data_IF_139166330551
#
_entry.id   IF_139166330551
#
_cell.length_a   1.000
_cell.length_b   1.000
_cell.length_c   1.000
_cell.angle_alpha   90.00
_cell.angle_beta   90.00
_cell.angle_gamma   90.00
#
_symmetry.space_group_name_H-M   'P 1'
#
loop_
_entity.id
_entity.type
_entity.pdbx_description
1 polymer ?
#
# COMPACT_ATOMS: atom_id res chain seq x y z
N UNK A 1 -18.71 78.35 49.51
CA UNK A 1 -19.84 77.77 48.22
C UNK A 1 -19.45 76.36 47.91
N UNK A 2 -20.76 75.56 48.38
CA UNK A 2 -20.84 73.46 48.17
C UNK A 2 -20.52 73.73 46.53
N UNK A 3 -20.16 72.39 46.97
CA UNK A 3 -20.53 71.34 45.93
C UNK A 3 -19.92 70.00 46.05
N UNK A 4 -20.70 68.61 46.23
CA UNK A 4 -20.60 67.89 46.70
C UNK A 4 -19.20 66.97 46.07
N UNK A 5 -19.10 65.39 47.20
CA UNK A 5 -19.05 63.83 46.71
C UNK A 5 -18.25 63.48 45.10
N UNK A 6 -17.34 62.37 45.17
CA UNK A 6 -17.71 61.24 45.73
C UNK A 6 -16.33 60.02 45.66
N UNK A 7 -16.52 59.53 46.30
CA UNK A 7 -15.16 58.82 46.28
C UNK A 7 -15.42 57.21 45.79
N UNK A 8 -14.64 56.91 44.96
CA UNK A 8 -14.94 55.35 44.31
C UNK A 8 -13.83 54.50 45.27
N UNK A 9 -14.17 53.39 46.12
CA UNK A 9 -13.50 52.35 46.35
C UNK A 9 -14.02 50.98 46.19
N UNK A 10 -12.61 50.21 44.80
CA UNK A 10 -13.12 49.04 44.75
C UNK A 10 -11.62 48.18 44.14
N UNK A 11 -10.83 48.62 45.27
CA UNK A 11 -10.14 46.78 45.07
C UNK A 11 -10.59 46.17 46.01
N UNK A 12 -11.27 44.82 44.91
CA UNK A 12 -11.65 43.42 45.43
C UNK A 12 -10.59 42.61 44.89
N UNK A 13 -9.06 41.74 45.20
CA UNK A 13 -8.73 41.42 44.37
C UNK A 13 -8.91 39.84 44.53
N UNK A 14 -9.46 39.20 43.54
CA UNK A 14 -10.09 37.83 43.42
C UNK A 14 -8.67 37.33 43.32
N UNK A 15 -8.81 36.34 44.77
CA UNK A 15 -7.50 35.21 44.73
C UNK A 15 -8.00 33.67 43.79
N UNK A 16 -7.96 33.59 42.78
CA UNK A 16 -8.73 32.28 42.49
C UNK A 16 -7.79 30.85 42.71
N UNK A 17 -8.32 30.22 43.67
CA UNK A 17 -7.97 28.78 44.06
C UNK A 17 -8.12 27.11 43.11
N UNK A 18 -7.21 26.93 42.82
CA UNK A 18 -7.66 25.47 41.88
C UNK A 18 -6.92 24.34 42.81
N UNK A 19 -7.98 23.19 42.65
CA UNK A 19 -8.21 22.60 43.77
C UNK A 19 -7.28 20.85 43.44
N UNK A 20 -6.83 20.02 43.64
CA UNK A 20 -6.60 18.86 43.42
C UNK A 20 -6.68 17.44 44.59
N UNK A 21 -7.60 16.52 43.69
CA UNK A 21 -7.60 15.09 44.55
C UNK A 21 -6.49 14.71 44.34
N UNK A 22 -5.23 14.41 45.00
CA UNK A 22 -4.48 13.21 45.03
C UNK A 22 -4.53 11.87 45.98
N UNK A 23 -4.92 11.15 45.48
CA UNK A 23 -4.51 9.76 45.68
C UNK A 23 -2.95 9.76 45.69
N UNK A 24 -2.57 8.90 46.99
CA UNK A 24 -1.01 8.65 47.12
C UNK A 24 0.49 8.98 46.22
N UNK A 25 1.41 9.75 46.53
CA UNK A 25 2.89 8.77 46.40
C UNK A 25 3.49 9.51 44.72
N UNK A 26 4.08 10.72 45.00
CA UNK A 26 5.20 11.45 44.61
C UNK A 26 5.90 12.72 45.14
N UNK A 27 7.07 12.54 45.42
CA UNK A 27 7.87 13.90 45.88
C UNK A 27 8.29 14.87 44.76
N UNK A 28 7.92 15.75 44.92
CA UNK A 28 8.78 16.67 43.12
C UNK A 28 8.84 17.64 43.78
N UNK A 29 10.73 17.78 43.52
CA UNK A 29 11.44 18.99 43.51
C UNK A 29 11.54 19.87 42.78
N UNK A 30 12.20 21.03 42.56
CA UNK A 30 11.74 22.44 41.96
C UNK A 30 10.88 23.08 41.12
N UNK A 31 10.87 24.56 41.79
CA UNK A 31 10.76 25.87 41.14
C UNK A 31 9.83 26.16 40.07
N UNK A 32 8.43 26.49 40.74
CA UNK A 32 7.62 27.75 39.80
C UNK A 32 6.48 26.89 39.49
N UNK A 33 6.00 25.73 40.51
CA UNK A 33 4.30 25.89 40.78
C UNK A 33 3.52 26.42 41.42
N UNK A 34 2.85 27.24 41.19
CA UNK A 34 1.62 28.19 42.21
C UNK A 34 1.53 27.07 43.17
N UNK A 35 1.40 27.66 44.57
CA UNK A 35 0.79 26.17 45.42
C UNK A 35 -0.64 26.03 45.23
N UNK A 36 -0.76 24.69 44.45
CA UNK A 36 -2.46 24.23 44.27
C UNK A 36 -3.09 23.96 45.75
N UNK A 37 -3.60 24.44 46.10
CA UNK A 37 -4.55 24.29 47.05
C UNK A 37 -5.24 22.88 47.86
N UNK A 38 -4.99 22.54 48.57
CA UNK A 38 -5.25 21.19 49.21
C UNK A 38 -6.68 21.34 49.48
N UNK A 39 -7.64 20.49 49.25
CA UNK A 39 -9.31 20.61 49.28
C UNK A 39 -9.52 20.54 50.38
N UNK A 40 -8.74 20.54 51.77
CA UNK A 40 -8.93 20.83 52.99
C UNK A 40 -8.60 21.57 53.64
N UNK A 41 -7.88 22.77 52.59
CA UNK A 41 -7.29 24.01 53.04
C UNK A 41 -8.43 25.42 52.51
N UNK A 42 -9.25 24.75 51.36
CA UNK A 42 -10.18 26.07 51.37
C UNK A 42 -10.60 26.40 51.64
N UNK A 43 -11.66 27.63 52.12
CA UNK A 43 -12.65 28.23 53.15
C UNK A 43 -13.63 27.30 52.77
N UNK A 44 -14.80 27.16 54.00
CA UNK A 44 -16.03 26.65 53.49
C UNK A 44 -16.82 27.45 52.48
N UNK A 45 -16.85 29.00 53.00
CA UNK A 45 -17.26 29.92 51.65
C UNK A 45 -16.49 29.97 50.26
N UNK A 46 -15.69 29.12 50.00
CA UNK A 46 -15.26 28.79 48.91
C UNK A 46 -16.18 27.47 47.89
N UNK A 47 -15.84 26.36 48.93
CA UNK A 47 -16.74 25.22 48.53
C UNK A 47 -17.69 25.19 47.31
N UNK A 48 -19.05 26.38 47.30
CA UNK A 48 -19.97 26.35 46.60
C UNK A 48 -19.06 26.28 44.82
N UNK A 49 -18.16 27.11 45.16
CA UNK A 49 -17.51 27.51 43.98
C UNK A 49 -16.76 26.31 43.22
N UNK A 50 -16.26 25.39 43.83
CA UNK A 50 -15.49 24.63 43.15
C UNK A 50 -16.43 23.74 42.29
N UNK A 51 -15.76 23.72 41.20
CA UNK A 51 -16.19 23.06 39.93
C UNK A 51 -15.16 22.38 39.98
N UNK A 52 -16.13 20.66 40.22
CA UNK A 52 -15.81 19.39 39.23
C UNK A 52 -16.91 18.50 39.05
N UNK A 53 -17.99 19.07 37.80
CA UNK A 53 -17.91 17.82 37.20
C UNK A 53 -18.33 18.92 36.19
N UNK A 54 -18.18 18.24 34.75
CA UNK A 54 -18.68 18.29 33.66
C UNK A 54 -19.95 17.86 33.08
N UNK A 55 -21.02 18.74 32.70
CA UNK A 55 -22.35 18.23 32.37
C UNK A 55 -23.08 18.24 31.16
N UNK A 56 -23.02 17.59 30.49
CA UNK A 56 -24.39 17.07 29.15
C UNK A 56 -25.27 16.42 30.01
N UNK A 57 -26.37 16.71 29.46
CA UNK A 57 -27.80 16.01 30.03
C UNK A 57 -28.38 14.96 29.11
N UNK A 58 -28.19 13.99 28.63
CA UNK A 58 -28.73 12.93 27.50
C UNK A 58 -29.68 12.59 28.38
N UNK A 59 -30.99 12.43 27.59
CA UNK A 59 -32.18 11.73 27.55
C UNK A 59 -31.94 9.86 28.08
N UNK A 60 -32.41 9.41 29.08
CA UNK A 60 -32.04 8.19 28.84
C UNK A 60 -32.66 7.62 30.36
N UNK A 61 -32.19 6.42 30.66
CA UNK A 61 -32.80 5.92 31.99
C UNK A 61 -32.49 6.44 33.49
N UNK A 62 -31.53 7.17 33.58
CA UNK A 62 -31.06 8.59 34.44
C UNK A 62 -30.25 9.47 33.34
N UNK A 63 -30.27 10.67 33.93
CA UNK A 63 -29.39 11.37 33.72
C UNK A 63 -27.77 11.37 33.40
N UNK A 64 -27.47 10.82 32.22
CA UNK A 64 -26.20 10.28 32.12
C UNK A 64 -25.56 11.41 32.02
N UNK A 65 -24.39 11.77 32.45
CA UNK A 65 -23.74 13.18 32.48
C UNK A 65 -22.15 12.98 31.51
N UNK A 66 -22.27 13.26 30.75
CA UNK A 66 -21.24 12.84 29.91
C UNK A 66 -20.34 14.05 29.66
N UNK A 67 -18.83 13.95 29.34
CA UNK A 67 -17.83 15.26 29.34
C UNK A 67 -18.33 16.18 28.01
N UNK A 68 -18.01 17.49 28.13
CA UNK A 68 -17.66 18.72 27.13
C UNK A 68 -18.06 20.03 27.39
N UNK A 69 -18.83 20.23 29.09
CA UNK A 69 -19.09 21.45 29.78
C UNK A 69 -18.62 21.32 30.72
N UNK A 70 -18.14 22.52 31.51
CA UNK A 70 -18.42 22.71 32.63
C UNK A 70 -19.36 23.87 33.76
N UNK A 71 -19.73 23.49 34.88
CA UNK A 71 -20.87 23.40 35.54
C UNK A 71 -20.92 24.07 37.46
N UNK A 72 -21.02 25.43 37.85
CA UNK A 72 -21.01 24.89 39.47
C UNK A 72 -21.32 23.86 39.98
N UNK A 73 -21.08 23.69 40.72
CA UNK A 73 -21.26 22.36 41.75
C UNK A 73 -22.43 22.44 42.30
N UNK A 74 -23.10 23.52 42.79
CA UNK A 74 -24.14 23.87 43.43
C UNK A 74 -25.21 23.77 42.28
N UNK A 75 -25.52 24.15 41.34
CA UNK A 75 -26.12 24.26 40.15
C UNK A 75 -25.91 22.75 39.31
N UNK A 76 -25.15 21.71 39.52
CA UNK A 76 -25.44 20.10 39.24
C UNK A 76 -26.04 19.58 39.96
N UNK A 77 -25.87 19.94 41.56
CA UNK A 77 -26.22 19.48 42.59
C UNK A 77 -28.18 20.04 42.48
N UNK A 78 -28.40 21.25 42.41
CA UNK A 78 -29.94 21.25 42.03
C UNK A 78 -30.26 20.88 40.82
N UNK A 79 -29.61 20.88 39.55
CA UNK A 79 -30.61 20.38 38.55
C UNK A 79 -30.39 18.53 39.36
N UNK A 80 -29.20 17.78 39.94
CA UNK A 80 -29.76 16.96 40.40
C UNK A 80 -30.94 16.75 41.06
N UNK A 81 -30.86 17.40 41.59
CA UNK A 81 -32.40 17.18 42.84
C UNK A 81 -33.70 17.06 42.07
N UNK A 82 -33.96 18.77 41.51
CA UNK A 82 -34.91 18.73 40.69
C UNK A 82 -34.93 17.80 39.63
N UNK A 83 -34.10 17.60 39.06
CA UNK A 83 -34.07 16.36 37.91
C UNK A 83 -34.65 14.83 39.25
N UNK A 84 -34.56 14.41 39.90
CA UNK A 84 -34.91 12.96 40.70
C UNK A 84 -36.76 13.53 41.50
N UNK A 85 -36.68 15.23 41.67
CA UNK A 85 -38.11 15.45 41.97
C UNK A 85 -39.21 15.47 40.97
N UNK A 86 -38.96 15.62 39.75
CA UNK A 86 -39.28 15.44 38.27
C UNK A 86 -39.44 14.25 37.24
N UNK A 87 -39.28 13.06 38.14
CA UNK A 87 -38.94 11.74 37.44
C UNK A 87 -40.08 11.54 36.68
N UNK A 88 -41.27 11.42 37.69
CA UNK A 88 -42.48 11.16 36.80
C UNK A 88 -43.21 11.88 35.51
N UNK A 89 -42.82 13.10 35.82
CA UNK A 89 -43.24 14.36 34.73
C UNK A 89 -42.44 14.25 33.28
N UNK A 90 -40.67 13.78 33.60
CA UNK A 90 -40.40 13.51 31.96
C UNK A 90 -40.07 12.50 31.20
N UNK A 91 -41.49 11.55 32.13
CA UNK A 91 -42.26 10.78 30.79
C UNK A 91 -42.62 11.58 29.55
N UNK A 92 -43.26 12.85 29.55
CA UNK A 92 -43.35 13.55 28.68
C UNK A 92 -42.16 14.66 28.17
N UNK A 93 -42.36 13.95 26.90
CA UNK A 93 -41.23 14.54 25.89
C UNK A 93 -41.02 16.15 25.69
N UNK A 94 -42.22 16.97 25.96
CA UNK A 94 -42.07 18.08 25.92
C UNK A 94 -42.06 18.80 27.17
N UNK A 95 -41.97 18.40 28.19
CA UNK A 95 -41.75 18.86 29.40
C UNK A 95 -39.98 18.59 29.51
N UNK A 96 -39.73 17.84 29.56
CA UNK A 96 -38.78 17.29 29.26
C UNK A 96 -37.85 18.33 28.64
N UNK A 97 -38.14 18.97 27.15
CA UNK A 97 -37.25 19.90 26.62
C UNK A 97 -37.28 21.05 27.15
N UNK A 98 -38.72 21.31 27.70
CA UNK A 98 -38.88 23.07 28.36
C UNK A 98 -38.13 22.48 29.32
N UNK A 99 -38.15 21.45 30.42
CA UNK A 99 -37.14 22.01 31.35
C UNK A 99 -35.81 22.29 30.83
N UNK A 100 -35.21 21.36 29.70
CA UNK A 100 -33.62 21.62 29.89
C UNK A 100 -33.45 22.42 29.25
N UNK A 101 -34.22 23.21 28.40
CA UNK A 101 -33.76 24.23 27.44
C UNK A 101 -33.03 25.43 28.23
N UNK A 102 -33.82 25.68 29.53
CA UNK A 102 -33.58 27.54 30.30
C UNK A 102 -32.28 26.46 31.11
N UNK A 103 -31.63 25.53 31.01
CA UNK A 103 -31.17 24.95 32.04
C UNK A 103 -29.77 25.14 31.36
N UNK A 104 -30.00 24.12 29.71
CA UNK A 104 -28.95 23.85 28.91
C UNK A 104 -28.13 25.63 28.46
N UNK A 105 -29.39 26.80 28.35
CA UNK A 105 -28.96 28.31 28.34
C UNK A 105 -28.07 28.60 29.41
N UNK A 106 -28.57 28.36 30.17
CA UNK A 106 -28.02 28.75 31.92
C UNK A 106 -26.51 28.41 31.88
N UNK A 107 -26.35 27.16 31.35
CA UNK A 107 -24.64 26.49 31.30
C UNK A 107 -23.63 26.92 30.09
N UNK A 108 -25.06 27.48 29.14
CA UNK A 108 -23.74 27.90 28.18
C UNK A 108 -23.39 29.17 28.11
N UNK A 109 -24.38 30.46 29.01
CA UNK A 109 -23.72 31.48 29.43
C UNK A 109 -22.68 31.45 30.60
N UNK A 110 -21.95 30.53 31.03
CA UNK A 110 -20.85 30.60 31.96
C UNK A 110 -19.83 29.92 30.86
N UNK A 111 -20.22 29.29 30.01
CA UNK A 111 -19.10 29.44 28.70
C UNK A 111 -18.35 30.47 28.34
N UNK A 112 -19.40 31.58 27.88
CA UNK A 112 -19.02 33.08 27.44
C UNK A 112 -18.22 33.85 27.99
N UNK A 113 -17.42 33.63 29.53
CA UNK A 113 -16.87 34.00 30.41
C UNK A 113 -15.64 34.21 30.44
N UNK A 114 -14.82 35.29 30.05
CA UNK A 114 -13.50 35.74 29.59
C UNK A 114 -12.61 35.01 30.85
N UNK A 115 -12.44 34.56 32.09
CA UNK A 115 -11.98 33.31 32.77
C UNK A 115 -12.20 31.60 32.81
N UNK A 116 -13.06 31.58 31.05
CA UNK A 116 -12.80 30.48 30.92
C UNK A 116 -11.97 29.53 30.22
N UNK A 117 -11.01 30.28 29.44
CA UNK A 117 -9.95 30.06 28.47
C UNK A 117 -8.94 29.96 29.79
N UNK A 118 -9.12 30.37 31.20
CA UNK A 118 -8.03 29.48 32.19
C UNK A 118 -8.11 28.17 32.83
N UNK A 119 -9.22 27.71 32.57
CA UNK A 119 -10.14 26.93 33.03
C UNK A 119 -9.48 25.23 31.93
N UNK A 120 -9.75 26.12 30.51
CA UNK A 120 -9.22 24.95 29.36
C UNK A 120 -7.83 25.05 29.29
N UNK A 121 -7.01 26.07 29.71
CA UNK A 121 -5.89 25.90 29.50
C UNK A 121 -4.89 24.92 30.62
N UNK A 122 -5.41 24.86 32.16
CA UNK A 122 -5.20 24.39 33.05
C UNK A 122 -5.59 22.78 32.97
N UNK A 123 -6.68 22.83 32.23
CA UNK A 123 -7.45 21.19 31.62
C UNK A 123 -5.95 20.56 31.31
N UNK A 124 -5.90 21.37 30.16
CA UNK A 124 -4.97 21.12 29.17
C UNK A 124 -3.65 21.09 29.52
N UNK A 125 -3.15 21.58 30.04
CA UNK A 125 -1.86 21.54 31.07
C UNK A 125 -2.12 20.45 31.67
N UNK A 126 -2.90 20.11 32.07
CA UNK A 126 -2.95 18.87 32.89
C UNK A 126 -3.40 17.33 32.42
N UNK A 127 -3.69 17.37 30.68
CA UNK A 127 -3.84 16.17 30.13
C UNK A 127 -2.60 16.29 29.37
N UNK A 128 -1.68 17.24 29.24
CA UNK A 128 -0.42 16.81 28.42
C UNK A 128 0.60 16.81 29.57
N UNK A 129 0.49 16.59 30.66
CA UNK A 129 1.57 16.52 31.78
C UNK A 129 1.12 15.14 32.03
N UNK A 130 -0.09 14.41 31.81
CA UNK A 130 -1.01 13.24 32.37
C UNK A 130 0.20 12.44 30.88
N UNK A 131 0.09 13.06 29.50
CA UNK A 131 0.39 12.02 28.26
C UNK A 131 1.77 12.44 28.67
N UNK A 132 2.65 13.51 29.06
CA UNK A 132 3.87 13.42 29.07
C UNK A 132 4.53 12.01 30.03
N UNK A 133 4.01 11.97 31.32
CA UNK A 133 4.22 10.92 31.75
C UNK A 133 3.68 9.44 31.28
N UNK A 134 2.73 9.24 30.67
CA UNK A 134 2.29 7.74 29.86
C UNK A 134 3.11 7.92 28.87
N UNK A 135 3.92 8.63 28.45
CA UNK A 135 5.11 8.43 26.89
C UNK A 135 6.38 8.45 28.16
N UNK A 136 6.87 8.80 28.89
CA UNK A 136 7.91 8.42 29.44
C UNK A 136 8.13 6.98 30.10
N UNK A 137 7.07 6.81 30.94
CA UNK A 137 6.72 5.55 30.73
C UNK A 137 7.06 4.22 30.24
N UNK A 138 6.41 4.98 28.36
CA UNK A 138 6.29 4.05 27.65
C UNK A 138 7.61 3.82 27.39
N UNK A 139 8.55 4.74 27.15
CA UNK A 139 9.54 5.24 26.38
C UNK A 139 10.66 4.44 27.43
N UNK A 140 10.34 4.35 28.52
CA UNK A 140 11.16 3.76 30.03
C UNK A 140 10.61 2.08 29.65
N UNK A 141 10.02 1.63 29.30
CA UNK A 141 9.42 0.31 28.82
C UNK A 141 10.22 -0.27 27.89
N UNK A 142 9.95 0.37 26.43
CA UNK A 142 10.75 0.13 25.31
C UNK A 142 11.72 0.21 25.46
N UNK A 143 12.67 1.05 25.80
CA UNK A 143 14.33 0.89 26.41
C UNK A 143 14.48 -0.61 26.99
N UNK A 144 14.03 -0.56 27.96
CA UNK A 144 14.13 -1.94 28.90
C UNK A 144 13.84 -3.03 27.92
N UNK A 145 12.89 -3.24 27.29
CA UNK A 145 12.81 -4.30 26.41
C UNK A 145 13.78 -4.73 25.23
N UNK A 146 14.47 -3.06 24.87
CA UNK A 146 15.36 -3.57 24.00
C UNK A 146 16.76 -3.75 24.39
N UNK A 147 17.17 -3.36 25.72
CA UNK A 147 18.09 -4.05 26.83
C UNK A 147 18.00 -5.53 26.96
N UNK A 148 16.77 -6.19 26.93
CA UNK A 148 16.30 -7.65 26.53
C UNK A 148 16.35 -8.57 25.34
N UNK A 149 16.91 -7.91 24.23
CA UNK A 149 16.73 -8.36 23.05
C UNK A 149 15.39 -8.33 22.07
N UNK A 150 14.32 -7.50 22.79
CA UNK A 150 12.78 -7.54 22.08
C UNK A 150 12.28 -6.68 21.30
N UNK A 151 13.44 -6.17 20.33
CA UNK A 151 13.25 -4.69 19.85
C UNK A 151 12.53 -4.66 18.58
N UNK A 152 12.95 -6.02 17.82
CA UNK A 152 12.09 -6.33 16.40
C UNK A 152 10.41 -6.60 16.97
N UNK A 153 10.65 -7.17 17.92
CA UNK A 153 9.37 -8.11 18.36
C UNK A 153 8.13 -6.61 18.85
N UNK A 154 8.63 -6.12 19.56
CA UNK A 154 7.84 -4.28 20.60
C UNK A 154 6.58 -3.59 19.14
N UNK A 155 7.02 -3.85 17.91
CA UNK A 155 5.77 -2.96 16.98
C UNK A 155 4.88 -4.21 17.05
N UNK A 156 5.11 -5.34 16.57
CA UNK A 156 4.06 -6.28 16.27
C UNK A 156 3.29 -6.65 17.20
N UNK A 157 3.69 -6.14 18.38
CA UNK A 157 3.02 -6.31 19.73
C UNK A 157 1.95 -4.82 19.65
N UNK A 158 0.86 -5.14 19.52
CA UNK A 158 -0.13 -4.11 19.49
C UNK A 158 -1.52 -4.89 20.16
N UNK A 159 -2.60 -4.14 20.21
CA UNK A 159 -3.74 -4.31 20.79
C UNK A 159 -3.86 -3.81 22.36
N UNK A 160 -5.24 -3.78 22.48
CA UNK A 160 -5.51 -3.07 23.83
C UNK A 160 -4.75 -3.59 25.14
N UNK A 161 -4.45 -4.60 25.15
CA UNK A 161 -3.72 -5.43 26.86
C UNK A 161 -2.34 -4.76 26.59
N UNK A 162 -1.52 -4.66 25.28
CA UNK A 162 -0.03 -3.73 25.28
C UNK A 162 -0.55 -2.22 25.73
N UNK A 163 -1.47 -1.39 24.82
CA UNK A 163 -1.59 -0.14 25.51
C UNK A 163 -1.75 -0.13 27.08
N UNK A 164 -2.79 -0.89 27.40
CA UNK A 164 -2.79 -0.65 28.98
C UNK A 164 -1.65 -1.11 29.72
N UNK A 165 -0.63 -1.86 29.38
CA UNK A 165 0.53 -2.38 30.19
C UNK A 165 1.56 -0.80 29.72
N UNK A 166 1.81 -0.37 28.48
CA UNK A 166 2.58 0.46 27.88
C UNK A 166 2.66 1.64 28.50
N UNK A 167 1.12 2.23 28.43
CA UNK A 167 0.37 3.57 29.13
C UNK A 167 0.24 3.33 30.11
N UNK A 168 0.87 3.55 31.57
CA UNK A 168 0.62 3.94 32.48
C UNK A 168 0.84 5.40 33.11
N UNK A 169 0.19 5.79 34.31
CA UNK A 169 0.71 7.88 34.51
C UNK A 169 1.52 7.70 35.94
N UNK A 170 2.68 6.98 35.77
CA UNK A 170 3.23 6.40 36.75
C UNK A 170 5.04 6.41 36.15
N UNK A 171 6.06 6.50 36.99
CA UNK A 171 7.02 6.48 36.51
C UNK A 171 7.77 4.99 36.68
N UNK A 172 8.53 4.39 35.65
CA UNK A 172 8.81 2.80 36.01
C UNK A 172 9.66 2.70 37.04
N UNK A 173 9.55 1.70 37.82
CA UNK A 173 10.53 1.05 39.22
C UNK A 173 10.49 -0.31 39.24
N UNK A 174 12.03 -0.53 39.12
CA UNK A 174 12.10 -2.02 39.37
C UNK A 174 11.00 -3.06 39.50
N UNK A 175 10.31 -2.60 40.90
CA UNK A 175 9.21 -3.38 41.53
C UNK A 175 8.14 -3.41 40.23
N UNK A 176 7.78 -2.10 39.87
CA UNK A 176 6.79 -2.44 38.69
C UNK A 176 7.43 -3.26 37.26
N UNK A 177 8.31 -2.87 37.39
CA UNK A 177 9.10 -3.60 35.99
C UNK A 177 8.97 -5.15 36.17
N UNK A 178 9.47 -5.87 37.40
CA UNK A 178 9.84 -6.86 37.85
C UNK A 178 7.99 -7.46 37.81
N UNK A 179 6.84 -7.02 37.96
CA UNK A 179 5.47 -7.32 38.00
C UNK A 179 5.19 -6.99 36.16
N UNK A 180 5.70 -6.35 35.56
CA UNK A 180 5.03 -5.73 34.15
C UNK A 180 5.63 -6.90 33.46
N UNK A 181 7.04 -7.24 33.23
CA UNK A 181 8.35 -8.02 32.10
C UNK A 181 7.05 -8.77 31.86
N UNK A 182 6.53 -9.97 32.74
CA UNK A 182 6.36 -11.72 32.48
C UNK A 182 4.65 -11.07 31.80
N UNK A 183 4.14 -9.96 31.74
CA UNK A 183 2.88 -10.13 31.17
C UNK A 183 3.34 -9.60 29.48
N UNK A 184 4.32 -8.58 29.37
CA UNK A 184 4.72 -8.39 28.06
C UNK A 184 5.46 -9.47 27.97
N UNK A 185 6.45 -10.41 28.05
CA UNK A 185 6.94 -11.56 27.77
C UNK A 185 5.59 -12.09 26.92
N UNK A 186 4.99 -12.57 27.32
CA UNK A 186 3.77 -13.67 26.50
C UNK A 186 3.33 -12.80 25.58
N UNK A 187 2.88 -11.28 25.61
CA UNK A 187 2.47 -10.77 23.91
C UNK A 187 3.61 -10.50 23.15
N UNK A 188 4.89 -10.38 23.99
CA UNK A 188 6.08 -10.32 22.66
C UNK A 188 6.41 -11.68 22.24
N UNK A 189 6.06 -12.56 22.88
CA UNK A 189 6.25 -14.15 22.37
C UNK A 189 5.65 -14.12 20.82
N UNK A 190 3.98 -14.02 21.17
CA UNK A 190 2.84 -13.61 20.31
C UNK A 190 3.27 -13.12 19.03
N UNK A 191 3.74 -11.61 19.14
CA UNK A 191 4.13 -10.71 18.19
C UNK A 191 5.27 -11.22 16.90
N UNK A 192 6.39 -11.92 18.09
CA UNK A 192 7.57 -12.46 17.38
C UNK A 192 7.31 -13.86 16.57
N UNK A 193 5.82 -14.57 16.69
CA UNK A 193 5.67 -15.89 16.04
C UNK A 193 4.59 -14.76 14.73
N UNK A 194 4.18 -13.83 15.12
CA UNK A 194 3.47 -12.77 14.19
C UNK A 194 4.42 -12.36 13.17
N UNK A 195 5.51 -12.18 13.28
CA UNK A 195 6.58 -11.48 12.89
C UNK A 195 7.10 -12.50 12.03
N UNK A 196 7.66 -13.45 12.53
CA UNK A 196 8.18 -14.24 11.65
C UNK A 196 7.59 -14.98 10.44
N UNK A 197 6.21 -15.10 10.60
CA UNK A 197 5.19 -15.48 9.75
C UNK A 197 4.90 -14.48 8.83
N UNK A 198 5.24 -13.23 8.58
CA UNK A 198 5.14 -12.17 7.94
C UNK A 198 6.46 -11.47 7.24
N UNK A 199 7.54 -12.05 7.42
CA UNK A 199 9.05 -11.46 7.22
C UNK A 199 9.21 -12.12 5.70
N UNK A 200 8.39 -13.41 5.83
CA UNK A 200 8.80 -13.57 4.09
C UNK A 200 7.91 -12.25 3.14
N UNK A 201 6.78 -11.98 3.42
CA UNK A 201 6.13 -11.20 2.21
C UNK A 201 6.31 -10.27 3.04
N UNK A 202 6.91 -9.20 3.69
CA UNK A 202 7.91 -8.07 3.92
C UNK A 202 9.03 -8.31 2.76
N UNK A 203 10.08 -9.19 3.04
CA UNK A 203 10.74 -9.13 1.77
C UNK A 203 10.38 -9.19 0.85
N UNK A 204 9.55 -9.96 0.01
CA UNK A 204 8.96 -9.57 -1.17
C UNK A 204 8.11 -8.35 -1.60
N UNK A 205 7.55 -7.82 -0.86
CA UNK A 205 6.95 -6.31 -0.80
C UNK A 205 7.82 -5.33 -1.23
N UNK A 206 9.36 -5.62 -0.61
CA UNK A 206 10.56 -4.12 -0.54
C UNK A 206 11.13 -4.40 -2.27
N UNK A 207 10.96 -5.18 -2.78
CA UNK A 207 12.09 -6.12 -4.13
C UNK A 207 10.99 -5.59 -4.78
N UNK A 208 9.49 -6.12 -4.31
CA UNK A 208 8.91 -5.49 -5.51
C UNK A 208 8.11 -3.89 -5.76
N UNK A 209 8.67 -3.02 -4.53
CA UNK A 209 8.83 -1.78 -4.62
C UNK A 209 9.93 -1.41 -5.18
N UNK A 210 11.21 -1.59 -4.61
CA UNK A 210 12.56 -1.69 -5.73
C UNK A 210 11.83 -1.80 -7.16
N UNK A 211 11.08 -2.35 -7.63
CA UNK A 211 11.32 -2.77 -9.01
C UNK A 211 10.59 -1.93 -9.90
N UNK A 212 9.15 -1.41 -8.53
CA UNK A 212 8.79 -0.37 -9.04
C UNK A 212 8.85 1.13 -9.60
N UNK A 213 10.35 1.44 -8.63
CA UNK A 213 10.53 2.92 -8.43
C UNK A 213 11.28 2.97 -9.07
N UNK A 214 12.51 1.61 -10.14
CA UNK A 214 13.63 1.66 -10.75
C UNK A 214 12.98 1.00 -12.26
N UNK A 215 11.45 1.14 -12.35
CA UNK A 215 11.23 0.59 -13.44
C UNK A 215 11.06 1.39 -14.74
N UNK A 216 11.50 2.80 -14.92
CA UNK A 216 11.91 3.49 -16.31
C UNK A 216 13.16 3.24 -16.51
N UNK A 217 14.26 2.82 -15.37
CA UNK A 217 15.43 1.99 -15.85
C UNK A 217 15.56 0.61 -16.27
N UNK A 218 14.58 -0.25 -15.88
CA UNK A 218 14.29 -1.55 -16.20
C UNK A 218 13.88 -2.08 -17.33
N UNK A 219 12.98 -0.71 -17.92
CA UNK A 219 12.44 -0.83 -19.07
C UNK A 219 13.60 -0.92 -20.41
N UNK A 220 13.10 -1.80 -21.20
CA UNK A 220 13.61 -1.51 -22.45
C UNK A 220 12.27 -0.88 -23.08
N UNK A 221 12.51 0.21 -23.49
CA UNK A 221 11.80 1.28 -24.15
C UNK A 221 12.41 0.64 -25.62
N UNK A 222 10.57 -0.51 -26.48
CA UNK A 222 11.12 -0.73 -27.66
C UNK A 222 9.70 0.49 -28.48
N UNK A 223 10.40 1.61 -28.84
CA UNK A 223 10.12 2.19 -29.85
C UNK A 223 10.41 1.69 -30.91
N UNK A 224 9.06 1.70 -31.88
CA UNK A 224 9.06 1.05 -33.31
C UNK A 224 8.65 2.09 -34.00
N UNK A 225 9.36 2.64 -34.55
CA UNK A 225 9.24 4.05 -35.64
C UNK A 225 9.14 3.17 -37.07
N UNK A 226 7.90 3.06 -37.46
CA UNK A 226 7.64 3.00 -38.95
C UNK A 226 8.07 4.21 -40.23
N UNK A 227 9.26 3.19 -41.01
CA UNK A 227 9.95 4.38 -41.80
C UNK A 227 8.71 5.37 -43.02
N UNK A 228 7.34 5.32 -42.89
CA UNK A 228 6.53 5.78 -43.67
C UNK A 228 5.31 5.76 -43.43
N UNK A 229 4.81 5.72 -42.07
CA UNK A 229 3.50 6.37 -41.54
C UNK A 229 3.34 7.16 -40.53
N UNK A 230 2.80 7.87 -40.71
CA UNK A 230 2.67 9.15 -39.62
C UNK A 230 1.91 9.26 -38.88
N UNK A 231 1.11 7.93 -38.27
CA UNK A 231 0.59 7.48 -37.18
C UNK A 231 1.53 7.25 -36.17
N UNK A 232 1.10 8.01 -34.86
CA UNK A 232 2.30 8.15 -33.78
C UNK A 232 1.60 6.74 -32.99
N UNK A 233 2.90 5.75 -33.33
CA UNK A 233 2.37 4.85 -32.38
C UNK A 233 2.48 4.77 -30.73
N UNK A 234 2.13 4.19 -30.25
CA UNK A 234 2.39 4.04 -28.37
C UNK A 234 3.77 3.33 -28.40
N UNK A 235 4.78 4.00 -27.57
CA UNK A 235 5.54 2.87 -27.44
C UNK A 235 5.45 1.87 -26.80
N UNK A 236 5.76 0.61 -27.24
CA UNK A 236 5.81 -0.39 -26.46
C UNK A 236 6.79 -0.43 -25.69
N UNK A 237 6.31 -0.34 -23.86
CA UNK A 237 7.05 -0.41 -23.28
C UNK A 237 7.10 -1.69 -22.27
N UNK A 238 8.40 -2.25 -22.63
CA UNK A 238 8.35 -3.74 -21.91
C UNK A 238 9.34 -4.01 -20.86
N UNK A 239 8.85 -4.50 -19.89
CA UNK A 239 10.08 -4.56 -18.45
C UNK A 239 10.40 -6.04 -18.08
N UNK A 240 11.31 -6.42 -18.34
CA UNK A 240 11.88 -7.48 -17.49
C UNK A 240 12.27 -7.60 -16.58
N UNK A 241 11.69 -8.26 -15.31
CA UNK A 241 12.62 -8.53 -13.80
C UNK A 241 12.29 -9.43 -13.54
N UNK A 242 13.96 -9.54 -12.69
CA UNK A 242 13.85 -10.92 -12.10
C UNK A 242 12.92 -11.46 -10.94
N UNK A 243 12.48 -12.43 -11.22
CA UNK A 243 11.55 -13.08 -10.09
C UNK A 243 11.88 -12.77 -8.57
N UNK A 244 10.97 -12.38 -7.99
CA UNK A 244 11.53 -11.73 -6.22
C UNK A 244 12.42 -13.21 -5.84
N UNK A 245 11.87 -14.57 -5.77
CA UNK A 245 12.42 -15.19 -5.00
C UNK A 245 14.03 -15.13 -5.31
N UNK A 246 14.28 -15.00 -6.40
CA UNK A 246 15.72 -15.13 -7.14
C UNK A 246 16.41 -13.88 -6.71
N UNK A 247 15.92 -12.41 -7.09
CA UNK A 247 16.60 -11.51 -6.52
C UNK A 247 16.74 -11.21 -5.18
N UNK A 248 16.10 -12.12 -4.32
CA UNK A 248 16.41 -12.14 -2.88
C UNK A 248 17.53 -12.75 -2.58
N UNK A 249 18.16 -13.99 -3.42
CA UNK A 249 18.75 -15.19 -3.39
C UNK A 249 20.31 -13.81 -3.60
N UNK A 250 20.10 -12.95 -4.02
CA UNK A 250 21.57 -11.95 -4.53
C UNK A 250 21.91 -11.22 -3.23
N UNK A 251 23.44 -11.48 -3.20
CA UNK A 251 24.13 -11.11 -1.78
C UNK A 251 23.69 -9.74 -1.33
N UNK A 252 24.07 -9.17 -2.91
CA UNK A 252 23.99 -7.55 -2.27
C UNK A 252 22.45 -6.73 -1.81
N UNK A 253 21.04 -7.87 -2.38
CA UNK A 253 19.99 -7.24 -1.47
C UNK A 253 19.98 -7.90 -0.61
N UNK A 254 20.27 -9.30 -0.18
CA UNK A 254 20.43 -10.02 1.29
C UNK A 254 21.54 -9.43 1.95
N UNK A 255 22.41 -8.66 2.49
CA UNK A 255 22.91 -7.88 2.85
C UNK A 255 22.27 -6.57 3.51
N UNK A 256 21.43 -5.55 2.85
CA UNK A 256 20.79 -5.14 2.75
C UNK A 256 19.49 -5.12 3.73
N UNK A 257 18.63 -6.05 3.20
CA UNK A 257 17.60 -6.38 4.31
C UNK A 257 17.80 -7.30 5.44
N UNK A 258 19.21 -8.24 5.30
CA UNK A 258 19.29 -8.75 6.34
C UNK A 258 19.97 -7.68 7.69
N UNK A 259 20.60 -6.97 7.11
CA UNK A 259 21.03 -5.36 8.01
C UNK A 259 19.92 -4.50 8.33
N UNK A 260 18.63 -4.37 7.42
CA UNK A 260 17.73 -3.71 8.13
C UNK A 260 16.90 -4.50 9.16
N UNK A 261 17.39 -6.23 9.63
CA UNK A 261 16.68 -6.88 9.76
C UNK A 261 17.57 -7.13 11.75
N UNK A 262 18.60 -6.70 11.40
CA UNK A 262 19.31 -6.39 12.43
C UNK A 262 19.84 -5.69 13.53
N UNK A 263 19.23 -4.03 12.41
CA UNK A 263 19.33 -2.75 12.73
C UNK A 263 17.87 -2.57 13.84
N UNK A 264 17.91 -2.84 14.78
CA UNK A 264 16.33 -2.27 15.81
C UNK A 264 15.62 -1.23 15.64
N UNK A 265 16.79 -0.06 15.51
CA UNK A 265 16.27 1.54 15.92
C UNK A 265 15.69 2.00 14.73
N UNK A 266 14.84 1.06 13.54
CA UNK A 266 14.91 1.97 12.12
C UNK A 266 13.19 1.75 12.45
N UNK A 267 12.40 2.52 13.16
CA UNK A 267 10.72 2.87 12.64
C UNK A 267 9.84 2.86 11.72
N UNK A 268 10.61 2.52 10.88
CA UNK A 268 10.13 2.40 9.68
C UNK A 268 10.40 1.63 8.24
N UNK A 269 10.54 0.65 8.67
CA UNK A 269 11.67 -0.70 8.44
C UNK A 269 11.73 -0.82 6.79
N UNK A 270 10.19 -0.89 6.33
CA UNK A 270 9.40 -0.73 4.51
C UNK A 270 10.54 0.41 4.11
N UNK A 271 9.95 1.36 4.18
CA UNK A 271 9.84 2.43 4.00
C UNK A 271 11.89 2.71 3.33
N UNK A 272 12.46 2.95 4.63
CA UNK A 272 13.94 2.90 4.66
C UNK A 272 14.58 1.85 3.75
N UNK A 273 14.56 0.22 4.17
CA UNK A 273 14.94 -0.58 3.45
C UNK A 273 15.13 -0.22 2.14
N UNK A 274 13.66 -0.13 1.45
CA UNK A 274 13.51 0.21 0.36
C UNK A 274 14.07 1.42 -0.06
N UNK A 275 14.09 2.71 0.53
CA UNK A 275 15.15 3.71 0.05
C UNK A 275 16.43 3.11 0.11
N UNK A 276 16.79 1.96 0.94
CA UNK A 276 18.51 1.82 1.09
C UNK A 276 18.69 1.03 -0.19
N UNK A 277 17.53 0.07 -0.71
CA UNK A 277 18.32 -0.82 -1.59
C UNK A 277 18.06 0.52 -3.00
N UNK A 278 17.08 1.30 -2.86
CA UNK A 278 17.22 1.97 -4.27
C UNK A 278 18.57 3.09 -4.24
N UNK A 279 19.51 3.65 -3.36
CA UNK A 279 20.32 3.83 -3.07
C UNK A 279 21.59 2.91 -3.25
N UNK A 280 21.09 1.77 -3.32
CA UNK A 280 22.31 0.40 -3.70
C UNK A 280 21.95 0.05 -5.23
N UNK A 281 21.16 0.85 -5.93
CA UNK A 281 20.57 0.56 -7.24
C UNK A 281 21.97 0.26 -7.62
N UNK A 282 22.85 0.87 -8.11
CA UNK A 282 24.26 1.03 -8.93
C UNK A 282 25.02 -0.41 -8.67
N UNK A 283 24.73 -0.88 -7.49
CA UNK A 283 25.30 -2.21 -7.27
C UNK A 283 24.26 -3.60 -7.68
N UNK A 284 22.87 -2.67 -7.86
CA UNK A 284 21.94 -4.06 -7.74
C UNK A 284 21.53 -4.35 -9.46
N UNK A 285 21.84 -3.19 -10.06
CA UNK A 285 21.41 -2.95 -11.25
C UNK A 285 22.54 -4.19 -12.41
N UNK A 286 23.70 -3.75 -12.35
CA UNK A 286 24.75 -5.15 -12.76
C UNK A 286 24.18 -6.29 -12.53
N UNK A 287 23.53 -6.97 -11.97
CA UNK A 287 22.98 -7.89 -11.59
C UNK A 287 21.82 -8.36 -12.01
N UNK A 288 20.80 -7.42 -11.98
CA UNK A 288 19.78 -7.23 -13.01
C UNK A 288 19.98 -7.35 -14.62
N UNK A 289 21.07 -6.97 -15.36
CA UNK A 289 21.51 -6.76 -16.65
C UNK A 289 22.23 -8.21 -16.34
N UNK A 290 22.90 -8.80 -15.94
CA UNK A 290 23.19 -9.74 -16.15
C UNK A 290 22.03 -11.12 -16.17
N UNK A 291 21.53 -11.20 -15.18
CA UNK A 291 20.15 -12.05 -15.04
C UNK A 291 19.38 -12.04 -16.62
N UNK A 292 19.31 -10.50 -17.31
CA UNK A 292 18.09 -10.19 -18.58
C UNK A 292 18.71 -10.91 -19.44
N UNK A 293 20.37 -10.73 -19.41
CA UNK A 293 21.16 -11.24 -20.77
C UNK A 293 20.99 -12.55 -20.70
N UNK A 294 20.89 -13.41 -19.56
CA UNK A 294 20.86 -15.08 -19.34
C UNK A 294 20.17 -15.54 -19.60
N UNK A 295 18.93 -14.74 -19.36
CA UNK A 295 17.42 -15.21 -19.66
C UNK A 295 16.75 -14.85 -21.20
N UNK A 296 17.47 -14.13 -22.03
CA UNK A 296 17.48 -13.74 -22.90
C UNK A 296 18.25 -14.59 -24.16
N UNK A 297 19.43 -14.87 -23.68
CA UNK A 297 20.48 -16.64 -24.18
C UNK A 297 19.72 -17.70 -23.98
N UNK A 298 19.15 -17.68 -22.96
CA UNK A 298 18.52 -19.14 -22.49
C UNK A 298 17.47 -19.11 -23.36
N UNK A 299 16.33 -18.25 -24.00
CA UNK A 299 15.29 -18.24 -24.58
C UNK A 299 15.70 -18.47 -25.89
N UNK A 300 16.62 -17.37 -26.44
CA UNK A 300 17.11 -17.44 -28.01
C UNK A 300 17.83 -18.63 -28.34
N UNK A 301 18.80 -19.44 -27.20
CA UNK A 301 18.91 -20.56 -27.54
C UNK A 301 17.79 -21.81 -28.09
N UNK A 302 16.94 -21.50 -27.14
CA UNK A 302 15.56 -22.40 -27.55
C UNK A 302 15.51 -22.41 -28.77
N UNK A 303 15.09 -21.14 -29.18
CA UNK A 303 14.40 -21.17 -30.88
C UNK A 303 15.63 -21.30 -31.61
N UNK A 304 16.77 -21.24 -31.33
CA UNK A 304 17.96 -21.54 -32.62
C UNK A 304 18.18 -23.49 -32.75
N UNK A 305 18.10 -23.88 -31.64
CA UNK A 305 18.15 -25.49 -31.13
C UNK A 305 16.97 -25.91 -32.12
N UNK A 306 15.95 -25.01 -32.24
CA UNK A 306 14.75 -25.76 -33.38
C UNK A 306 15.24 -25.53 -34.85
N UNK A 307 15.23 -26.90 -35.57
CA UNK A 307 16.21 -26.79 -36.97
C UNK A 307 14.98 -25.89 -38.11
N UNK A 308 13.31 -25.40 -37.74
CA UNK A 308 13.12 -24.86 -38.66
C UNK A 308 13.40 -23.35 -38.36
N UNK A 309 14.39 -23.23 -37.49
CA UNK A 309 14.87 -21.65 -37.66
C UNK A 309 15.89 -21.25 -38.04
N UNK A 310 16.80 -21.79 -38.30
CA UNK A 310 18.10 -21.92 -39.05
C UNK A 310 18.27 -21.91 -40.32
N UNK A 311 17.54 -22.11 -40.93
CA UNK A 311 17.28 -22.31 -42.59
C UNK A 311 16.88 -20.89 -43.40
N UNK A 312 16.55 -19.52 -42.26
CA UNK A 312 16.05 -18.31 -42.89
C UNK A 312 17.04 -17.59 -42.67
N UNK A 313 18.02 -17.62 -41.54
CA UNK A 313 18.57 -16.85 -40.60
C UNK A 313 20.03 -16.28 -40.90
N UNK A 314 20.54 -16.59 -41.97
CA UNK A 314 21.81 -16.54 -42.70
C UNK A 314 22.01 -15.02 -43.07
N UNK A 315 21.31 -14.12 -43.23
CA UNK A 315 21.40 -13.16 -44.00
C UNK A 315 20.38 -11.72 -43.63
N UNK A 316 19.78 -11.57 -42.45
CA UNK A 316 19.08 -10.65 -42.17
C UNK A 316 20.32 -9.43 -41.24
N UNK A 317 20.26 -8.60 -42.29
CA UNK A 317 21.14 -7.42 -42.25
C UNK A 317 20.23 -6.17 -41.55
N UNK A 318 19.02 -6.71 -41.22
CA UNK A 318 18.71 -5.46 -40.56
C UNK A 318 18.60 -5.62 -39.26
N UNK A 319 19.57 -5.38 -38.09
CA UNK A 319 19.51 -5.31 -37.21
C UNK A 319 18.49 -4.51 -36.77
N UNK A 320 17.83 -5.01 -35.51
CA UNK A 320 16.61 -3.65 -34.78
C UNK A 320 17.18 -2.86 -34.05
N UNK A 321 16.71 -1.71 -34.20
CA UNK A 321 17.23 -0.47 -33.29
C UNK A 321 16.25 -0.01 -32.38
N UNK A 322 16.71 0.15 -30.73
CA UNK A 322 15.91 0.26 -30.41
C UNK A 322 16.16 1.92 -29.23
N UNK A 323 15.55 2.79 -29.18
CA UNK A 323 15.62 4.09 -29.02
C UNK A 323 17.12 4.41 -29.57
N UNK A 324 17.23 4.46 -30.26
CA UNK A 324 18.79 4.62 -31.22
C UNK A 324 19.73 3.97 -30.70
N UNK A 325 19.96 2.71 -30.64
CA UNK A 325 20.69 1.52 -30.00
C UNK A 325 20.93 0.24 -30.64
N UNK A 326 21.26 -0.11 -31.01
CA UNK A 326 21.13 -1.47 -31.62
C UNK A 326 21.06 -2.66 -30.31
N UNK A 327 20.18 -3.42 -30.86
CA UNK A 327 19.54 -5.00 -29.77
C UNK A 327 20.74 -5.53 -30.05
N UNK A 328 20.89 -6.56 -28.47
CA UNK A 328 21.84 -7.41 -28.40
C UNK A 328 20.90 -8.78 -29.72
N UNK A 329 22.09 -9.80 -29.94
CA UNK A 329 21.74 -10.64 -31.06
C UNK A 329 20.41 -11.67 -30.49
N UNK A 330 20.66 -11.70 -28.98
CA UNK A 330 19.48 -12.89 -28.68
C UNK A 330 18.21 -11.90 -28.26
N UNK A 331 17.99 -10.76 -27.92
CA UNK A 331 17.28 -10.10 -28.16
C UNK A 331 16.75 -9.92 -29.44
N UNK A 332 17.08 -9.50 -30.66
CA UNK A 332 17.14 -9.48 -32.01
C UNK A 332 15.86 -10.63 -32.21
N UNK A 333 16.62 -12.08 -32.18
CA UNK A 333 16.13 -13.29 -32.00
C UNK A 333 14.46 -13.44 -31.52
N UNK A 334 14.47 -12.58 -29.98
CA UNK A 334 13.28 -12.99 -28.93
C UNK A 334 12.43 -12.00 -29.80
N UNK A 335 12.47 -11.00 -30.52
CA UNK A 335 11.84 -9.62 -30.68
C UNK A 335 10.72 -10.40 -31.86
N UNK A 336 11.92 -11.31 -32.92
CA UNK A 336 10.58 -11.45 -34.33
C UNK A 336 9.60 -11.78 -34.02
N UNK A 337 8.86 -11.52 -34.70
CA UNK A 337 6.85 -12.20 -34.86
C UNK A 337 6.77 -13.58 -34.75
N UNK A 338 7.97 -14.35 -35.31
CA UNK A 338 8.04 -15.66 -35.72
C UNK A 338 8.83 -16.53 -34.64
N UNK A 339 9.17 -15.66 -32.85
CA UNK A 339 9.66 -16.01 -32.19
C UNK A 339 8.44 -16.68 -31.07
N UNK A 340 7.90 -17.51 -31.65
CA UNK A 340 6.75 -18.07 -30.41
C UNK A 340 7.14 -18.91 -29.83
N UNK A 341 6.31 -18.79 -28.36
CA UNK A 341 6.94 -20.05 -27.44
C UNK A 341 5.14 -20.48 -26.72
N UNK A 342 5.56 -21.17 -25.82
CA UNK A 342 4.38 -22.02 -25.36
C UNK A 342 4.42 -22.67 -24.25
N UNK A 343 3.87 -22.66 -23.00
CA UNK A 343 3.96 -23.24 -21.87
C UNK A 343 3.16 -24.84 -21.88
N UNK A 344 2.69 -24.85 -20.41
CA UNK A 344 1.59 -26.03 -20.51
C UNK A 344 0.29 -25.87 -20.76
N UNK A 345 -0.28 -24.99 -21.06
CA UNK A 345 -1.59 -24.49 -21.71
C UNK A 345 -1.68 -24.17 -23.15
N UNK A 346 -0.29 -24.49 -23.78
CA UNK A 346 -0.33 -24.63 -25.60
C UNK A 346 -1.38 -22.83 -25.84
N UNK A 347 -0.76 -22.04 -24.95
CA UNK A 347 -0.70 -20.71 -25.63
C UNK A 347 0.13 -19.99 -26.07
N UNK A 348 0.02 -19.29 -27.17
CA UNK A 348 0.87 -18.44 -28.07
C UNK A 348 1.64 -17.30 -26.78
N UNK A 349 2.71 -17.62 -27.04
CA UNK A 349 3.84 -16.28 -25.96
C UNK A 349 4.47 -15.40 -26.91
N UNK A 350 5.12 -14.75 -26.47
CA UNK A 350 5.99 -13.46 -27.06
C UNK A 350 6.75 -12.87 -25.98
N UNK A 351 8.03 -12.88 -26.25
CA UNK A 351 9.05 -12.22 -24.95
C UNK A 351 9.25 -10.63 -25.92
N UNK A 352 9.36 -9.72 -24.34
CA UNK A 352 9.37 -10.45 -23.10
C UNK A 352 7.65 -10.08 -22.51
N UNK A 353 6.27 -9.75 -22.74
CA UNK A 353 5.30 -9.09 -22.24
C UNK A 353 4.84 -11.04 -21.91
N UNK A 354 5.30 -11.79 -22.46
CA UNK A 354 4.55 -13.07 -21.59
C UNK A 354 5.36 -13.70 -21.11
N UNK A 355 6.28 -13.45 -20.53
CA UNK A 355 7.11 -13.76 -19.64
C UNK A 355 7.31 -12.94 -18.52
N UNK A 356 6.61 -11.98 -18.15
CA UNK A 356 6.71 -10.79 -16.74
C UNK A 356 5.87 -11.39 -16.01
N UNK A 357 6.22 -11.81 -14.46
CA UNK A 357 5.58 -11.79 -13.56
C UNK A 357 4.90 -10.42 -13.31
N UNK A 358 4.96 -9.60 -13.84
CA UNK A 358 4.41 -8.25 -13.34
C UNK A 358 2.70 -8.11 -12.90
N UNK A 359 2.55 -8.79 -12.07
CA UNK A 359 1.37 -8.34 -11.26
C UNK A 359 0.97 -6.55 -11.28
N UNK A 360 0.58 -6.44 -12.58
CA UNK A 360 0.10 -4.70 -12.92
C UNK A 360 -1.46 -4.42 -12.14
N UNK A 361 -1.91 -5.46 -11.64
CA UNK A 361 -3.05 -5.62 -10.73
C UNK A 361 -2.60 -5.16 -9.22
N UNK A 362 -3.30 -3.92 -8.70
CA UNK A 362 -2.91 -3.38 -7.38
C UNK A 362 -3.01 -4.68 -6.11
N UNK A 363 -2.03 -4.90 -5.17
CA UNK A 363 -1.84 -5.20 -4.07
C UNK A 363 -3.41 -5.92 -3.39
N UNK A 364 -4.28 -5.51 -3.65
CA UNK A 364 -5.15 -5.53 -2.90
C UNK A 364 -6.43 -6.80 -4.06
N UNK A 365 -6.61 -7.03 -4.83
CA UNK A 365 -6.59 -7.74 -6.27
C UNK A 365 -6.00 -9.37 -5.85
N UNK A 366 -4.42 -9.70 -6.03
CA UNK A 366 -4.30 -10.46 -5.76
C UNK A 366 -4.22 -11.94 -4.71
N UNK A 367 -5.24 -11.08 -4.04
CA UNK A 367 -5.58 -11.73 -2.57
C UNK A 367 -6.42 -12.93 -2.70
N UNK A 368 -6.69 -13.10 -3.64
CA UNK A 368 -8.52 -13.44 -4.24
C UNK A 368 -8.10 -14.44 -5.28
N UNK A 369 -6.94 -14.10 -6.44
CA UNK A 369 -7.09 -14.92 -7.58
C UNK A 369 -5.92 -15.79 -7.42
N UNK A 370 -5.61 -17.11 -7.50
CA UNK A 370 -4.61 -17.59 -7.64
C UNK A 370 -4.08 -18.26 -9.35
N UNK A 371 -4.19 -16.85 -10.34
CA UNK A 371 -3.69 -16.67 -11.83
C UNK A 371 -2.77 -17.83 -11.30
N UNK A 372 -1.95 -18.77 -11.55
CA UNK A 372 -0.85 -19.73 -11.28
C UNK A 372 0.08 -18.94 -12.91
N UNK A 373 0.58 -18.02 -13.12
CA UNK A 373 1.41 -17.41 -13.92
C UNK A 373 2.46 -18.85 -14.15
N UNK A 374 2.78 -19.27 -15.36
CA UNK A 374 3.54 -20.28 -15.50
C UNK A 374 4.92 -20.36 -14.76
N UNK A 375 5.27 -20.37 -13.78
CA UNK A 375 6.18 -19.98 -13.00
C UNK A 375 7.41 -19.85 -12.77
N UNK A 376 7.94 -20.17 -14.29
CA UNK A 376 9.71 -20.34 -14.71
C UNK A 376 9.66 -20.33 -16.04
N UNK A 377 10.83 -19.21 -16.11
CA UNK A 377 11.22 -19.62 -17.66
C UNK A 377 11.95 -20.95 -18.06
N UNK A 378 12.19 -21.69 -17.17
CA UNK A 378 12.28 -22.91 -17.62
C UNK A 378 11.31 -23.85 -18.43
N UNK A 379 10.26 -23.83 -17.99
CA UNK A 379 9.02 -24.30 -18.64
C UNK A 379 8.41 -23.83 -20.63
N UNK A 380 9.39 -22.92 -21.06
CA UNK A 380 8.99 -22.14 -21.68
C UNK A 380 9.71 -22.99 -22.98
N UNK A 381 8.62 -23.65 -23.79
CA UNK A 381 9.15 -24.41 -25.48
C UNK A 381 8.78 -23.21 -26.36
N UNK A 382 9.62 -23.40 -27.80
CA UNK A 382 8.77 -23.34 -28.82
C UNK A 382 8.15 -23.61 -29.29
N UNK A 383 7.09 -22.67 -29.72
CA UNK A 383 5.71 -23.52 -29.85
C UNK A 383 5.62 -24.10 -31.64
N UNK A 384 6.69 -24.72 -31.88
CA UNK A 384 6.73 -24.91 -33.56
C UNK A 384 5.55 -24.87 -34.59
N UNK A 385 4.48 -25.22 -34.22
CA UNK A 385 3.38 -25.06 -35.18
C UNK A 385 3.02 -23.57 -35.63
N UNK A 386 2.80 -23.10 -34.17
CA UNK A 386 3.07 -21.39 -34.17
C UNK A 386 3.88 -20.71 -34.96
N UNK A 387 4.99 -20.94 -34.57
CA UNK A 387 6.07 -20.06 -35.59
C UNK A 387 6.21 -20.41 -37.32
N UNK A 388 5.66 -22.35 -37.47
CA UNK A 388 5.53 -22.32 -39.00
C UNK A 388 4.36 -21.58 -39.25
N UNK A 389 3.32 -21.01 -38.85
CA UNK A 389 1.95 -20.30 -39.36
C UNK A 389 2.70 -18.59 -39.21
N UNK A 390 3.18 -18.44 -38.53
CA UNK A 390 4.29 -17.11 -38.16
C UNK A 390 4.52 -16.25 -39.16
N UNK A 391 6.00 -17.42 -39.63
CA UNK A 391 6.40 -17.58 -40.80
C UNK A 391 6.05 -16.95 -42.01
N UNK A 392 4.83 -18.12 -42.30
CA UNK A 392 4.12 -18.01 -43.36
C UNK A 392 2.97 -16.63 -43.87
N UNK A 393 2.63 -16.12 -42.78
CA UNK A 393 1.74 -15.15 -42.76
C UNK A 393 2.77 -14.01 -43.10
N UNK A 394 4.39 -13.61 -42.58
CA UNK A 394 4.93 -12.87 -42.42
C UNK A 394 5.54 -12.52 -43.86
N UNK A 395 5.61 -14.04 -44.53
CA UNK A 395 6.39 -13.70 -45.85
C UNK A 395 4.98 -13.15 -46.43
N UNK A 396 3.76 -13.86 -46.37
CA UNK A 396 2.40 -13.64 -47.32
C UNK A 396 2.74 -11.94 -47.10
N UNK A 397 2.76 -11.34 -45.68
CA UNK A 397 2.72 -9.54 -45.49
C UNK A 397 3.75 -9.10 -46.46
N UNK A 398 4.90 -9.49 -46.99
CA UNK A 398 6.38 -8.78 -47.14
C UNK A 398 6.94 -8.44 -46.00
N UNK A 399 6.77 -9.06 -44.98
CA UNK A 399 7.62 -8.23 -43.65
C UNK A 399 7.80 -9.77 -43.13
N UNK A 400 9.24 -10.57 -43.61
CA UNK A 400 9.56 -11.76 -42.91
C UNK A 400 10.49 -11.62 -41.32
N UNK A 401 11.07 -10.25 -41.43
CA UNK A 401 11.94 -10.11 -40.77
C UNK A 401 11.20 -8.93 -39.35
N UNK A 402 9.36 -8.28 -39.51
CA UNK A 402 8.73 -7.92 -38.78
C UNK A 402 8.98 -8.47 -37.25
N UNK A 403 9.29 -7.66 -36.07
CA UNK A 403 9.10 -8.03 -34.45
C UNK A 403 7.66 -8.10 -34.55
N UNK A 404 6.95 -8.28 -33.32
CA UNK A 404 6.09 -8.86 -32.64
C UNK A 404 5.13 -7.18 -31.94
N UNK A 405 6.34 -7.05 -31.35
CA UNK A 405 6.14 -5.57 -30.65
C UNK A 405 5.63 -4.81 -31.90
N UNK A 406 6.20 -4.50 -33.45
CA UNK A 406 5.81 -3.56 -34.64
C UNK A 406 4.40 -4.20 -35.12
N UNK A 407 4.15 -5.46 -35.22
CA UNK A 407 3.02 -6.05 -35.67
C UNK A 407 2.08 -5.25 -34.23
N UNK A 408 2.00 -6.02 -33.11
CA UNK A 408 1.40 -5.44 -32.09
C UNK A 408 0.86 -3.65 -31.88
N UNK A 409 1.48 -3.28 -32.35
CA UNK A 409 1.42 -1.72 -32.42
C UNK A 409 0.42 -1.39 -33.41
N UNK A 410 0.28 -1.79 -34.02
CA UNK A 410 -0.64 -1.80 -35.56
C UNK A 410 -1.91 -1.74 -35.20
N UNK A 411 -2.09 -2.54 -33.59
CA UNK A 411 -3.38 -3.12 -33.11
C UNK A 411 -4.26 -3.78 -34.25
N UNK A 412 -5.72 -4.12 -33.67
CA UNK A 412 -6.32 -4.89 -34.12
C UNK A 412 -6.73 -4.79 -35.82
N UNK A 413 -5.85 -4.83 -37.02
CA UNK A 413 -5.96 -4.48 -38.01
C UNK A 413 -5.98 -5.92 -38.63
N UNK A 414 -5.70 -7.03 -38.38
CA UNK A 414 -5.47 -8.19 -38.92
C UNK A 414 -6.85 -8.84 -39.37
N UNK A 415 -7.32 -9.52 -40.12
CA UNK A 415 -8.43 -9.63 -40.57
C UNK A 415 -7.96 -11.23 -41.40
N UNK A 416 -8.71 -12.37 -40.99
CA UNK A 416 -8.85 -14.08 -41.69
C UNK A 416 -9.57 -13.72 -42.66
N UNK A 417 -9.15 -13.57 -43.69
CA UNK A 417 -10.26 -13.45 -44.84
C UNK A 417 -10.72 -14.64 -45.08
N UNK A 418 -10.41 -16.13 -44.53
CA UNK A 418 -11.86 -16.92 -44.38
C UNK A 418 -12.91 -16.93 -43.59
N UNK A 419 -12.89 -16.43 -42.59
CA UNK A 419 -13.89 -15.33 -41.51
C UNK A 419 -14.87 -14.57 -42.52
N UNK A 420 -14.18 -14.00 -43.23
CA UNK A 420 -14.84 -12.59 -44.00
C UNK A 420 -15.92 -13.21 -44.86
N UNK A 421 -15.92 -14.39 -45.33
CA UNK A 421 -16.94 -15.10 -46.44
C UNK A 421 -18.06 -15.59 -46.20
N UNK A 422 -17.76 -15.81 -44.31
CA UNK A 422 -19.04 -16.58 -43.71
C UNK A 422 -20.31 -15.69 -42.95
N UNK A 423 -21.08 -14.82 -43.91
CA UNK A 423 -21.75 -14.49 -43.33
C UNK A 423 -22.40 -13.51 -42.42
N UNK A 424 -21.49 -13.11 -41.41
CA UNK A 424 -21.11 -12.42 -40.52
C UNK A 424 -21.45 -11.15 -40.72
N UNK A 425 -21.64 -10.14 -40.80
CA UNK A 425 -21.86 -8.49 -41.02
C UNK A 425 -20.83 -7.73 -40.26
N UNK A 426 -19.81 -8.50 -39.46
CA UNK A 426 -18.36 -8.02 -39.26
C UNK A 426 -17.43 -8.50 -39.36
N UNK A 427 -16.41 -8.05 -39.86
CA UNK A 427 -14.83 -8.59 -40.02
C UNK A 427 -14.17 -8.60 -39.02
N UNK A 428 -14.29 -9.49 -37.71
CA UNK A 428 -13.36 -9.61 -36.82
C UNK A 428 -12.18 -9.31 -37.14
N UNK A 429 -11.43 -8.18 -36.67
CA UNK A 429 -10.23 -7.67 -36.59
C UNK A 429 -9.49 -7.96 -35.12
N UNK A 430 -8.26 -8.67 -35.66
CA UNK A 430 -7.49 -9.07 -34.72
C UNK A 430 -6.46 -8.61 -34.31
N UNK A 431 -5.78 -8.37 -33.40
CA UNK A 431 -4.36 -8.19 -33.26
C UNK A 431 -3.33 -9.37 -33.62
N UNK A 432 -2.03 -9.04 -33.78
CA UNK A 432 -0.83 -10.16 -34.26
C UNK A 432 -0.99 -11.58 -33.12
N UNK A 433 -1.30 -11.54 -32.13
CA UNK A 433 -1.64 -12.45 -30.94
C UNK A 433 -2.61 -13.32 -31.52
N UNK A 434 -3.84 -12.51 -31.47
CA UNK A 434 -4.92 -12.91 -31.40
C UNK A 434 -5.56 -14.19 -33.40
N UNK A 435 -4.70 -13.43 -34.07
CA UNK A 435 -4.65 -13.48 -35.28
C UNK A 435 -3.48 -15.12 -35.29
N UNK A 436 -2.99 -15.18 -34.61
CA UNK A 436 -2.17 -16.56 -34.57
C UNK A 436 -2.79 -17.45 -33.73
N UNK A 437 -3.76 -17.07 -33.16
CA UNK A 437 -4.28 -18.11 -32.12
C UNK A 437 -5.30 -19.05 -32.80
N UNK A 438 -6.17 -17.72 -33.55
CA UNK A 438 -7.40 -18.17 -34.70
C UNK A 438 -6.60 -18.93 -35.27
N UNK A 439 -5.68 -19.11 -36.15
CA UNK A 439 -5.15 -19.90 -36.87
C UNK A 439 -4.72 -20.93 -36.61
N UNK A 440 -4.11 -20.74 -35.25
CA UNK A 440 -3.90 -22.70 -34.89
C UNK A 440 -5.00 -22.77 -34.58
N UNK A 441 -6.13 -22.30 -33.57
CA UNK A 441 -7.26 -23.01 -33.16
C UNK A 441 -7.77 -23.67 -34.85
N UNK A 442 -8.05 -22.95 -35.92
CA UNK A 442 -8.33 -23.45 -37.55
C UNK A 442 -7.54 -24.99 -37.09
N UNK A 443 -6.27 -24.86 -37.18
CA UNK A 443 -5.16 -25.80 -37.36
C UNK A 443 -5.58 -27.25 -36.43
N UNK A 444 -6.01 -27.02 -35.52
CA UNK A 444 -6.24 -27.93 -34.45
C UNK A 444 -7.36 -28.58 -34.42
N UNK A 445 -8.60 -28.16 -35.31
CA UNK A 445 -9.37 -28.13 -34.99
C UNK A 445 -10.12 -29.01 -36.40
N UNK A 446 -8.88 -28.78 -38.06
CA UNK A 446 -8.86 -29.72 -39.22
C UNK A 446 -7.88 -31.23 -38.67
N UNK A 447 -7.47 -31.23 -37.74
CA UNK A 447 -6.86 -32.52 -37.32
C UNK A 447 -7.58 -33.73 -36.97
N UNK A 448 -8.71 -33.58 -36.88
CA UNK A 448 -10.12 -34.25 -35.96
C UNK A 448 -10.49 -35.00 -37.36
N UNK A 449 -10.57 -34.22 -38.14
CA UNK A 449 -11.20 -34.82 -39.98
C UNK A 449 -10.13 -34.92 -40.91
N UNK A 450 -9.16 -35.59 -40.72
CA UNK A 450 -8.30 -36.58 -41.16
C UNK A 450 -8.20 -36.26 -42.83
N UNK A 451 -8.16 -34.38 -43.05
CA UNK A 451 -8.09 -33.46 -44.08
C UNK A 451 -6.70 -32.79 -44.04
N UNK A 452 -5.69 -33.77 -44.25
CA UNK A 452 -4.27 -33.00 -44.50
C UNK A 452 -3.83 -31.66 -45.52
N UNK A 453 -4.06 -30.79 -44.36
CA UNK A 453 -3.87 -29.48 -45.20
C UNK A 453 -2.04 -29.13 -45.62
N UNK A 454 -2.08 -29.62 -47.34
CA UNK A 454 -1.01 -29.14 -48.13
C UNK A 454 -0.82 -28.29 -47.64
N UNK A 455 0.32 -27.69 -46.84
CA UNK A 455 1.07 -25.92 -46.38
C UNK A 455 1.31 -25.70 -47.81
N UNK A 456 1.90 -26.45 -48.80
CA UNK A 456 3.19 -26.22 -50.31
C UNK A 456 1.89 -25.40 -50.96
N UNK A 457 1.92 -24.20 -51.39
CA UNK A 457 2.03 -23.70 -52.37
C UNK A 457 0.01 -23.25 -53.18
N UNK A 458 -0.57 -24.65 -53.15
CA UNK A 458 -1.26 -24.04 -53.57
C UNK A 458 -2.73 -23.84 -53.33
N UNK A 459 -2.83 -24.37 -51.91
CA UNK A 459 -3.82 -22.84 -50.53
C UNK A 459 -3.65 -21.75 -50.57
N UNK A 460 -2.39 -20.90 -51.05
CA UNK A 460 -1.85 -19.90 -51.20
C UNK A 460 -2.44 -18.65 -52.15
N UNK A 461 -3.42 -19.84 -53.17
CA UNK A 461 -4.04 -19.01 -53.85
C UNK A 461 -4.76 -18.86 -53.27
N UNK A 462 -5.56 -19.26 -52.38
CA UNK A 462 -7.22 -18.18 -52.02
C UNK A 462 -6.74 -17.34 -50.64
N UNK A 463 -5.84 -18.10 -50.47
CA UNK A 463 -4.62 -16.98 -48.88
C UNK A 463 -4.50 -15.21 -50.05
N UNK A 464 -4.08 -15.60 -51.33
CA UNK A 464 -3.88 -14.31 -52.01
C UNK A 464 -4.81 -13.95 -52.63
N UNK A 465 -6.14 -13.92 -52.64
CA UNK A 465 -7.33 -13.18 -52.39
C UNK A 465 -7.93 -12.30 -51.08
N UNK A 466 -7.19 -12.99 -50.42
CA UNK A 466 -7.58 -12.48 -48.91
C UNK A 466 -7.25 -11.25 -48.20
N UNK A 467 -6.20 -10.57 -48.63
CA UNK A 467 -5.61 -9.59 -48.24
C UNK A 467 -4.93 -8.53 -48.97
N UNK A 468 -6.54 -8.11 -49.48
CA UNK A 468 -6.37 -6.34 -50.07
C UNK A 468 -6.26 -5.55 -48.56
N UNK A 469 -5.05 -4.92 -48.10
CA UNK A 469 -5.04 -4.24 -47.45
C UNK A 469 -6.07 -3.19 -47.55
N UNK A 470 -6.93 -2.61 -47.06
CA UNK A 470 -7.79 -1.56 -47.25
C UNK A 470 -6.67 -0.47 -46.61
N UNK A 471 -5.54 0.04 -48.07
CA UNK A 471 -4.91 1.19 -48.11
C UNK A 471 -5.85 2.31 -47.99
#
# INVERSE_FOLDING_TARGET
>A
MARHATIYLSDIHYFMFIVRRQSLCAKFSSSSVHPLIHAKHIPAHFEPLLVIAHVHIFPGPGINISGGQYALRAEVQKIRKEFKANKKKFKDENYLRAWLLPRTSAISSFLDRQHWELFNQVEDDQIYEIKKLENQFRDDVVKRLEELGWEDDIRFASGREWLKLVFQRRSLTDRIWNNLYPKLQNLLETARIYRLKYLPGWRKEVIIELWTRKHLELRTQVAVYHRHMPIALNPASVRLVPPVSEALSWECIKQVIDAASTNPRICSTHLKTSCRLVGKWEVIHPSVEAWRRNVESKLAGRLRGDKVFESDSAHSTNQTWISGQPVSQDLDVLLRADSVFQFSDNIVRYFPGDFLEISSTPLQELVNTPVALPSSIEEARPFVLARKLAKSLLRYLGYPNATHLGLNARGERFVCGACVHHDSQFAIAYDWKELLNHFIAISSGLQSDNVLFDLDGSNFANLRRMLRSTH
#
